data_IF_453386095600
#
_entry.id   IF_453386095600
#
_cell.length_a   1.000
_cell.length_b   1.000
_cell.length_c   1.000
_cell.angle_alpha   90.00
_cell.angle_beta   90.00
_cell.angle_gamma   90.00
#
_symmetry.space_group_name_H-M   'P 1'
#
loop_
_entity.id
_entity.type
_entity.pdbx_description
1 polymer ?
#
# COMPACT_ATOMS: atom_id res chain seq x y z
N UNK A 1 -26.14 -34.58 -10.42
CA UNK A 1 -26.60 -33.52 -10.64
C UNK A 1 -26.08 -32.82 -11.97
N UNK A 2 -26.51 -32.21 -13.47
CA UNK A 2 -26.14 -31.99 -14.43
C UNK A 2 -26.48 -29.91 -14.12
N UNK A 3 -25.21 -29.63 -14.24
CA UNK A 3 -25.26 -28.28 -14.30
C UNK A 3 -25.95 -27.57 -15.46
N UNK A 4 -27.42 -27.23 -15.67
CA UNK A 4 -27.88 -26.29 -16.81
C UNK A 4 -26.14 -25.55 -17.58
N UNK A 5 -25.96 -25.78 -18.39
CA UNK A 5 -25.04 -24.70 -19.27
C UNK A 5 -26.00 -23.20 -19.54
N UNK A 6 -25.71 -22.15 -17.88
CA UNK A 6 -26.80 -21.17 -17.86
C UNK A 6 -25.99 -20.09 -19.05
N UNK A 7 -24.68 -20.18 -19.35
CA UNK A 7 -23.55 -19.28 -20.13
C UNK A 7 -24.18 -19.23 -21.55
N UNK A 8 -24.82 -20.00 -22.16
CA UNK A 8 -24.96 -19.81 -23.90
C UNK A 8 -25.45 -18.58 -24.05
N UNK A 9 -27.35 -18.39 -23.53
CA UNK A 9 -28.25 -17.89 -24.08
C UNK A 9 -28.35 -16.45 -23.35
N UNK A 10 -27.84 -15.99 -23.04
CA UNK A 10 -27.90 -14.59 -22.18
C UNK A 10 -26.89 -13.64 -22.93
N UNK A 11 -27.25 -12.14 -23.39
CA UNK A 11 -26.65 -11.38 -24.41
C UNK A 11 -25.94 -10.52 -23.00
N UNK A 12 -24.72 -10.36 -23.75
CA UNK A 12 -23.92 -9.67 -22.34
C UNK A 12 -24.35 -7.93 -21.73
N UNK A 13 -24.00 -7.84 -20.27
CA UNK A 13 -24.53 -6.74 -20.03
C UNK A 13 -24.42 -5.64 -20.80
N UNK A 14 -25.03 -4.86 -20.94
CA UNK A 14 -24.85 -3.48 -21.93
C UNK A 14 -26.65 -2.55 -21.32
N UNK A 15 -25.99 -1.39 -21.93
CA UNK A 15 -27.30 -0.84 -22.14
C UNK A 15 -26.80 0.48 -22.70
N UNK A 16 -28.03 0.17 -24.03
CA UNK A 16 -27.84 1.08 -25.53
C UNK A 16 -28.07 2.53 -25.60
N UNK A 17 -29.05 2.69 -24.56
CA UNK A 17 -29.46 4.08 -24.28
C UNK A 17 -28.54 4.87 -23.64
N UNK A 18 -28.02 4.40 -22.62
CA UNK A 18 -27.21 5.00 -22.11
C UNK A 18 -25.95 5.76 -22.70
N UNK A 19 -25.44 4.44 -23.28
CA UNK A 19 -24.16 4.61 -24.44
C UNK A 19 -24.56 6.02 -25.53
N UNK A 20 -25.75 5.81 -25.91
CA UNK A 20 -26.36 6.72 -26.63
C UNK A 20 -26.15 8.33 -26.26
N UNK A 21 -27.08 8.26 -24.89
CA UNK A 21 -26.97 9.35 -24.37
C UNK A 21 -25.72 9.85 -23.94
N UNK A 22 -24.83 9.46 -23.88
CA UNK A 22 -23.06 9.66 -23.34
C UNK A 22 -22.76 10.52 -24.59
N UNK A 23 -22.64 9.72 -25.86
CA UNK A 23 -22.31 10.34 -27.07
C UNK A 23 -23.15 11.33 -27.45
N UNK A 24 -24.38 11.07 -27.17
CA UNK A 24 -25.10 12.77 -28.01
C UNK A 24 -25.39 13.44 -27.01
N UNK A 25 -24.37 13.61 -25.59
CA UNK A 25 -24.46 14.63 -25.00
C UNK A 25 -23.13 15.28 -24.98
N UNK A 26 -21.96 14.46 -25.28
CA UNK A 26 -20.74 15.50 -25.68
C UNK A 26 -20.91 16.16 -27.20
N UNK A 27 -21.92 15.28 -28.18
CA UNK A 27 -22.05 16.24 -29.45
C UNK A 27 -22.34 17.39 -29.52
N UNK A 28 -23.33 17.61 -28.23
CA UNK A 28 -24.65 18.89 -27.59
C UNK A 28 -23.52 19.61 -27.73
N UNK A 29 -22.66 19.48 -26.57
CA UNK A 29 -21.78 19.97 -25.56
C UNK A 29 -19.90 19.47 -25.30
N UNK A 30 -19.29 19.65 -25.89
CA UNK A 30 -17.92 19.40 -25.96
C UNK A 30 -17.02 19.53 -24.90
N UNK A 31 -17.55 20.65 -23.79
CA UNK A 31 -16.89 20.38 -22.27
C UNK A 31 -17.87 19.75 -21.68
N UNK A 32 -18.44 18.56 -22.11
CA UNK A 32 -18.65 17.17 -21.39
C UNK A 32 -17.81 16.24 -21.55
N UNK A 33 -16.86 16.34 -22.40
CA UNK A 33 -16.18 14.98 -22.98
C UNK A 33 -15.54 14.74 -22.07
N UNK A 34 -14.76 15.75 -21.21
CA UNK A 34 -14.01 16.02 -20.20
C UNK A 34 -14.84 15.25 -18.75
N UNK A 35 -16.39 15.10 -18.44
CA UNK A 35 -16.56 14.25 -17.35
C UNK A 35 -17.35 13.38 -17.83
N UNK A 36 -17.08 12.91 -18.82
CA UNK A 36 -17.64 11.25 -19.07
C UNK A 36 -16.01 10.65 -18.97
N UNK A 37 -14.85 11.65 -19.45
CA UNK A 37 -13.20 10.55 -19.66
C UNK A 37 -13.51 10.26 -18.38
N UNK A 38 -13.79 10.91 -17.33
CA UNK A 38 -13.24 10.83 -15.73
C UNK A 38 -14.06 9.49 -15.24
N UNK A 39 -14.90 8.69 -15.99
CA UNK A 39 -15.60 7.74 -15.73
C UNK A 39 -14.98 6.32 -17.01
N UNK A 40 -15.37 6.90 -18.06
CA UNK A 40 -15.32 5.77 -19.29
C UNK A 40 -13.99 5.94 -20.17
N UNK A 41 -13.59 4.56 -20.88
CA UNK A 41 -12.45 4.78 -21.75
C UNK A 41 -13.01 4.32 -23.00
N UNK A 42 -12.59 4.06 -23.94
CA UNK A 42 -13.56 3.59 -25.48
C UNK A 42 -13.75 2.13 -24.87
N UNK A 43 -13.14 1.31 -24.38
CA UNK A 43 -13.47 -0.28 -24.11
C UNK A 43 -14.60 -0.48 -23.16
N UNK A 44 -15.29 0.38 -22.78
CA UNK A 44 -16.53 0.73 -21.90
C UNK A 44 -17.99 0.32 -22.60
N UNK A 45 -17.83 1.07 -23.82
CA UNK A 45 -19.12 0.69 -24.78
C UNK A 45 -18.97 -0.79 -25.32
N UNK A 46 -20.19 -0.93 -25.42
CA UNK A 46 -20.37 -2.60 -25.87
C UNK A 46 -20.21 -2.47 -27.31
N UNK A 47 -21.67 -1.47 -27.82
CA UNK A 47 -21.23 -1.67 -29.11
C UNK A 47 -19.72 -0.75 -30.37
N UNK A 48 -19.31 -1.70 -30.83
CA UNK A 48 -18.37 -1.44 -31.94
C UNK A 48 -18.29 -0.26 -32.56
N UNK A 49 -19.64 0.36 -33.40
CA UNK A 49 -19.72 1.19 -33.23
C UNK A 49 -19.47 2.95 -32.61
N UNK A 50 -19.99 2.67 -31.38
CA UNK A 50 -20.04 3.68 -30.18
C UNK A 50 -18.35 3.52 -29.70
N UNK A 51 -17.69 2.72 -29.67
CA UNK A 51 -16.30 2.28 -29.16
C UNK A 51 -15.75 3.36 -30.20
N UNK A 52 -15.99 3.13 -31.39
CA UNK A 52 -15.23 4.35 -32.12
C UNK A 52 -15.26 5.19 -32.51
N UNK A 53 -16.60 5.54 -32.17
CA UNK A 53 -17.50 7.14 -32.11
C UNK A 53 -16.50 7.68 -30.63
N UNK A 54 -15.94 7.25 -29.46
CA UNK A 54 -15.74 7.82 -28.39
C UNK A 54 -14.52 7.56 -28.58
N UNK A 55 -13.41 6.78 -29.30
CA UNK A 55 -12.18 6.78 -29.67
C UNK A 55 -11.95 8.13 -30.30
N UNK A 56 -12.80 8.39 -31.27
CA UNK A 56 -12.54 9.23 -32.73
C UNK A 56 -12.82 10.98 -31.14
N UNK A 57 -13.91 10.99 -30.77
CA UNK A 57 -13.75 11.57 -29.44
C UNK A 57 -12.81 12.27 -28.75
N UNK A 58 -12.24 11.11 -28.08
CA UNK A 58 -10.29 11.31 -27.32
C UNK A 58 -9.71 12.14 -28.54
N UNK A 59 -9.95 11.35 -29.90
CA UNK A 59 -8.42 12.05 -30.64
C UNK A 59 -8.64 13.33 -31.11
N UNK A 60 -10.47 13.56 -31.17
CA UNK A 60 -9.95 15.29 -31.34
C UNK A 60 -10.06 16.29 -30.30
N UNK A 61 -10.22 15.57 -28.77
CA UNK A 61 -10.40 16.54 -27.69
C UNK A 61 -8.82 16.32 -27.02
N UNK A 62 -7.80 15.56 -28.02
CA UNK A 62 -6.25 15.58 -27.41
C UNK A 62 -5.81 16.16 -28.17
N UNK A 63 -6.52 16.90 -29.34
CA UNK A 63 -5.86 17.84 -30.16
C UNK A 63 -6.50 19.28 -30.44
N UNK A 64 -6.98 19.37 -28.58
CA UNK A 64 -7.64 20.26 -28.76
C UNK A 64 -8.74 21.24 -29.99
N UNK A 65 -9.27 20.40 -30.68
CA UNK A 65 -10.35 20.09 -32.02
C UNK A 65 -11.63 20.00 -31.48
N UNK A 66 -12.49 21.10 -31.26
CA UNK A 66 -14.32 20.79 -31.27
C UNK A 66 -14.82 19.81 -31.38
N UNK A 67 -15.89 18.98 -30.41
CA UNK A 67 -16.39 17.99 -30.99
C UNK A 67 -17.77 18.22 -31.34
N UNK A 68 -18.24 18.70 -32.21
CA UNK A 68 -19.51 18.52 -32.82
C UNK A 68 -19.67 17.16 -34.25
N UNK A 69 -21.09 17.30 -34.78
CA UNK A 69 -21.46 16.16 -35.45
C UNK A 69 -20.20 16.51 -37.00
N UNK A 70 -20.01 17.59 -37.16
CA UNK A 70 -18.99 18.28 -38.17
C UNK A 70 -17.36 17.49 -38.65
N UNK A 71 -16.96 17.80 -37.24
CA UNK A 71 -15.70 17.14 -37.22
C UNK A 71 -15.68 16.16 -36.29
N UNK A 72 -16.43 15.00 -35.96
CA UNK A 72 -16.51 14.01 -35.59
C UNK A 72 -16.67 12.89 -36.89
N UNK A 73 -18.09 13.87 -37.97
CA UNK A 73 -18.04 13.15 -39.17
C UNK A 73 -16.60 12.68 -40.26
N UNK A 74 -15.95 14.17 -40.18
CA UNK A 74 -15.13 14.26 -40.68
C UNK A 74 -13.88 13.54 -40.71
N UNK A 75 -13.59 13.33 -39.03
CA UNK A 75 -12.56 12.21 -38.76
C UNK A 75 -13.06 11.13 -38.79
N UNK A 76 -14.34 10.55 -38.68
CA UNK A 76 -14.81 9.43 -39.01
C UNK A 76 -14.31 9.06 -40.59
N UNK A 77 -14.76 9.78 -41.59
CA UNK A 77 -14.39 9.80 -43.38
C UNK A 77 -12.97 9.24 -43.10
N UNK A 78 -11.67 10.23 -42.47
CA UNK A 78 -10.98 10.08 -42.79
C UNK A 78 -10.17 9.01 -42.09
N UNK A 79 -10.64 8.31 -40.89
CA UNK A 79 -10.13 6.81 -40.88
C UNK A 79 -10.66 5.78 -41.47
N UNK A 80 -11.98 6.36 -42.24
CA UNK A 80 -12.96 5.15 -43.21
C UNK A 80 -13.45 4.26 -42.04
N UNK A 81 -13.95 4.85 -41.04
CA UNK A 81 -14.80 4.36 -40.40
C UNK A 81 -16.45 4.68 -40.38
N UNK A 82 -16.67 5.82 -41.45
CA UNK A 82 -17.93 6.47 -40.91
C UNK A 82 -19.10 4.96 -40.94
N UNK A 83 -18.96 4.15 -42.02
CA UNK A 83 -19.88 3.13 -42.68
C UNK A 83 -19.99 2.17 -41.43
N UNK A 84 -19.02 1.55 -40.43
CA UNK A 84 -18.61 0.95 -39.57
C UNK A 84 -19.13 1.20 -38.48
N UNK A 85 -19.90 2.27 -38.70
CA UNK A 85 -20.36 3.30 -37.05
C UNK A 85 -21.68 3.35 -37.59
N UNK A 86 -22.34 3.16 -38.40
CA UNK A 86 -23.77 3.27 -38.98
C UNK A 86 -24.25 4.02 -39.92
N UNK A 87 -22.92 4.81 -40.74
CA UNK A 87 -22.91 6.30 -41.44
C UNK A 87 -23.51 6.88 -40.92
N UNK A 88 -23.49 8.52 -41.95
CA UNK A 88 -23.86 9.45 -41.16
C UNK A 88 -25.06 9.55 -40.93
N UNK A 89 -26.09 9.31 -41.05
CA UNK A 89 -27.55 9.00 -40.32
C UNK A 89 -27.52 8.56 -39.16
N UNK A 90 -26.60 7.47 -38.57
CA UNK A 90 -26.64 7.13 -36.86
C UNK A 90 -26.06 8.08 -36.69
N UNK A 91 -25.05 8.49 -36.62
CA UNK A 91 -24.54 9.82 -36.11
C UNK A 91 -24.84 10.87 -36.16
N UNK A 92 -25.50 11.64 -36.84
CA UNK A 92 -26.74 12.81 -36.45
C UNK A 92 -27.67 11.78 -35.87
N UNK A 93 -28.26 10.92 -35.48
CA UNK A 93 -29.28 10.25 -34.97
C UNK A 93 -29.04 10.12 -33.21
N UNK A 94 -27.65 10.37 -32.73
CA UNK A 94 -27.19 10.04 -31.60
C UNK A 94 -27.79 11.44 -30.80
N UNK A 95 -28.10 12.54 -31.23
CA UNK A 95 -28.28 13.58 -30.59
C UNK A 95 -30.02 13.70 -30.22
N UNK A 96 -30.44 12.79 -31.19
CA UNK A 96 -31.91 12.86 -31.19
C UNK A 96 -32.29 12.39 -29.53
N UNK A 97 -33.33 13.37 -28.92
CA UNK A 97 -33.62 12.48 -27.75
C UNK A 97 -33.13 12.27 -26.71
N UNK A 98 -31.99 13.57 -27.12
CA UNK A 98 -30.57 13.36 -26.12
C UNK A 98 -31.43 14.42 -24.88
N UNK A 99 -31.62 13.86 -23.79
CA UNK A 99 -32.14 14.51 -22.39
C UNK A 99 -31.09 15.91 -22.21
N UNK A 100 -31.52 17.33 -22.39
CA UNK A 100 -30.72 18.50 -22.24
C UNK A 100 -30.54 18.19 -20.54
N UNK A 101 -29.57 17.51 -20.30
CA UNK A 101 -29.56 17.25 -18.69
C UNK A 101 -27.82 17.11 -18.13
N UNK A 102 -27.29 17.95 -17.39
CA UNK A 102 -26.06 18.12 -16.58
C UNK A 102 -25.98 16.55 -16.28
N UNK A 103 -26.49 15.53 -16.06
CA UNK A 103 -26.42 14.27 -15.54
C UNK A 103 -25.58 13.30 -16.43
N UNK A 104 -24.55 13.96 -17.29
CA UNK A 104 -23.38 13.05 -17.98
C UNK A 104 -23.07 12.11 -17.00
N UNK A 105 -22.54 11.81 -16.12
CA UNK A 105 -22.15 11.14 -15.10
C UNK A 105 -23.06 10.34 -14.31
N UNK A 106 -24.36 10.04 -14.60
CA UNK A 106 -25.20 9.18 -14.37
C UNK A 106 -25.27 8.19 -15.72
N UNK A 107 -25.14 8.68 -16.69
CA UNK A 107 -25.52 7.78 -17.68
C UNK A 107 -23.67 7.59 -18.29
N UNK A 108 -22.61 7.33 -17.62
CA UNK A 108 -21.54 7.46 -17.82
C UNK A 108 -21.33 5.99 -16.67
N UNK A 109 -21.67 6.29 -15.64
CA UNK A 109 -21.71 5.09 -14.68
C UNK A 109 -23.01 3.55 -14.94
N UNK A 110 -23.51 4.05 -15.47
CA UNK A 110 -24.63 2.89 -16.31
C UNK A 110 -23.79 2.32 -17.24
N UNK A 111 -23.29 3.16 -18.11
CA UNK A 111 -22.17 2.20 -18.97
C UNK A 111 -21.37 1.51 -18.00
N UNK A 112 -20.27 2.38 -17.33
CA UNK A 112 -19.18 1.76 -16.14
C UNK A 112 -19.52 0.20 -15.81
N UNK A 113 -20.53 0.11 -15.33
CA UNK A 113 -21.03 -1.24 -14.35
C UNK A 113 -21.43 -1.89 -15.55
N UNK A 114 -21.87 -1.76 -16.50
CA UNK A 114 -21.79 -2.46 -16.79
C UNK A 114 -20.82 -3.11 -17.84
N UNK A 115 -20.02 -2.63 -18.20
CA UNK A 115 -18.68 -2.88 -18.62
C UNK A 115 -17.71 -4.06 -17.63
N UNK A 116 -18.03 -3.61 -16.27
CA UNK A 116 -17.37 -3.89 -15.14
C UNK A 116 -18.24 -5.55 -15.39
N UNK A 117 -19.73 -5.58 -15.42
CA UNK A 117 -20.03 -6.87 -15.72
C UNK A 117 -19.68 -7.63 -16.70
N UNK A 118 -19.50 -7.19 -17.90
CA UNK A 118 -18.64 -7.76 -18.65
C UNK A 118 -17.55 -8.33 -18.53
N UNK A 119 -16.03 -7.07 -17.94
CA UNK A 119 -14.72 -7.65 -17.84
C UNK A 119 -14.80 -8.85 -16.44
N UNK A 120 -15.78 -9.29 -15.58
CA UNK A 120 -16.26 -9.89 -14.49
C UNK A 120 -16.09 -11.57 -15.33
N UNK A 121 -17.25 -11.14 -16.32
CA UNK A 121 -18.01 -12.18 -17.23
C UNK A 121 -16.80 -13.31 -17.86
N UNK A 122 -16.01 -11.95 -18.66
CA UNK A 122 -14.45 -12.14 -19.47
C UNK A 122 -13.96 -13.10 -18.50
N UNK A 123 -13.57 -12.16 -17.57
CA UNK A 123 -12.49 -13.26 -16.78
C UNK A 123 -12.56 -14.81 -16.19
N UNK A 124 -14.27 -14.60 -15.65
CA UNK A 124 -14.80 -16.18 -15.38
C UNK A 124 -14.80 -16.93 -16.34
N UNK A 125 -15.54 -16.91 -17.38
CA UNK A 125 -14.98 -17.90 -18.79
C UNK A 125 -13.57 -17.67 -19.02
N UNK A 126 -12.69 -16.90 -19.30
CA UNK A 126 -10.92 -17.35 -19.17
C UNK A 126 -10.64 -18.04 -17.94
N UNK A 127 -11.05 -18.23 -16.43
CA UNK A 127 -10.55 -18.95 -15.43
C UNK A 127 -11.52 -20.55 -15.70
N UNK A 128 -12.33 -20.52 -16.51
CA UNK A 128 -13.11 -21.76 -16.93
C UNK A 128 -12.66 -22.59 -17.31
N UNK A 129 -12.03 -22.34 -19.00
CA UNK A 129 -11.19 -22.30 -19.73
C UNK A 129 -10.30 -22.81 -19.39
N UNK A 130 -9.24 -22.36 -18.66
CA UNK A 130 -7.74 -22.12 -18.09
C UNK A 130 -7.73 -23.72 -16.72
N UNK A 131 -9.10 -24.09 -16.34
CA UNK A 131 -9.34 -24.68 -14.63
C UNK A 131 -9.57 -26.44 -15.72
N UNK A 132 -10.10 -26.02 -17.09
CA UNK A 132 -10.12 -27.33 -17.67
C UNK A 132 -8.75 -28.20 -18.83
N UNK A 133 -7.80 -26.75 -18.93
CA UNK A 133 -6.86 -27.07 -19.13
C UNK A 133 -5.99 -27.97 -18.05
N UNK A 134 -5.35 -29.17 -19.03
CA UNK A 134 -4.30 -30.11 -18.01
C UNK A 134 -2.88 -29.80 -18.07
N UNK A 135 -2.74 -28.89 -18.94
CA UNK A 135 -1.18 -28.10 -18.94
C UNK A 135 -0.75 -27.55 -17.83
N UNK A 136 -1.57 -26.60 -17.41
CA UNK A 136 -1.06 -25.52 -16.17
C UNK A 136 -1.12 -25.98 -14.68
N UNK A 137 -0.42 -25.50 -13.79
CA UNK A 137 -0.58 -25.71 -12.31
C UNK A 137 -1.85 -25.31 -11.75
N UNK A 138 -2.49 -25.35 -10.98
CA UNK A 138 -3.40 -25.48 -10.24
C UNK A 138 -3.00 -23.71 -9.55
N UNK A 139 -2.15 -23.55 -8.76
CA UNK A 139 -1.31 -22.21 -8.35
C UNK A 139 -1.35 -21.21 -9.37
N UNK A 140 -1.19 -21.49 -10.74
CA UNK A 140 -0.91 -20.67 -11.08
C UNK A 140 -1.97 -20.04 -11.91
N UNK A 141 -2.69 -21.01 -12.45
CA UNK A 141 -4.57 -20.57 -12.50
C UNK A 141 -5.11 -19.63 -11.81
N UNK A 142 -4.85 -20.15 -10.51
CA UNK A 142 -5.64 -19.35 -8.96
C UNK A 142 -5.13 -17.89 -9.29
N UNK A 143 -3.48 -17.22 -9.31
CA UNK A 143 -2.86 -16.51 -8.88
C UNK A 143 -3.17 -15.76 -10.25
N UNK A 144 -3.63 -16.14 -11.78
CA UNK A 144 -4.05 -15.38 -12.57
C UNK A 144 -6.03 -14.96 -12.54
N UNK A 145 -6.21 -15.83 -11.90
CA UNK A 145 -7.76 -15.54 -11.63
C UNK A 145 -7.51 -14.31 -10.58
N UNK A 146 -6.91 -14.28 -9.57
CA UNK A 146 -6.63 -13.12 -8.69
C UNK A 146 -6.47 -11.77 -9.25
N UNK A 147 -5.69 -11.81 -10.30
CA UNK A 147 -4.87 -10.71 -11.15
C UNK A 147 -6.10 -10.23 -11.76
N UNK A 148 -6.64 -11.10 -12.72
CA UNK A 148 -7.44 -10.33 -13.31
C UNK A 148 -8.59 -9.92 -12.96
N UNK A 149 -8.81 -10.43 -11.71
CA UNK A 149 -10.49 -9.52 -10.95
C UNK A 149 -10.03 -8.59 -9.96
N UNK A 150 -8.57 -8.71 -9.55
CA UNK A 150 -8.13 -7.40 -9.11
C UNK A 150 -7.70 -6.08 -10.08
N UNK A 151 -7.42 -6.74 -11.11
CA UNK A 151 -7.12 -5.08 -12.19
C UNK A 151 -8.34 -4.69 -12.57
N UNK A 152 -9.30 -5.53 -12.69
CA UNK A 152 -10.85 -4.95 -13.00
C UNK A 152 -11.28 -3.98 -11.25
N UNK A 153 -11.21 -4.62 -10.38
CA UNK A 153 -11.39 -3.73 -8.68
C UNK A 153 -9.93 -2.28 -8.58
N UNK A 154 -9.44 -2.15 -9.84
CA UNK A 154 -8.68 -0.63 -9.55
C UNK A 154 -8.94 -0.33 -10.31
N UNK A 155 -8.97 -0.23 -11.31
CA UNK A 155 -10.00 0.71 -12.10
C UNK A 155 -11.24 1.12 -12.04
N UNK A 156 -11.52 0.89 -10.78
CA UNK A 156 -12.91 1.29 -10.58
C UNK A 156 -12.72 2.48 -9.20
N UNK A 157 -11.42 2.61 -9.17
CA UNK A 157 -11.40 3.28 -7.87
C UNK A 157 -11.61 4.81 -8.39
N UNK A 158 -12.73 5.60 -7.78
CA UNK A 158 -12.44 6.71 -7.93
C UNK A 158 -11.34 8.04 -7.99
N UNK A 159 -10.88 8.07 -8.25
CA UNK A 159 -9.89 8.98 -8.24
C UNK A 159 -9.92 10.43 -8.51
N UNK A 160 -10.73 10.78 -8.98
CA UNK A 160 -11.40 12.10 -8.97
C UNK A 160 -10.23 13.47 -8.34
N UNK A 161 -10.36 14.45 -8.76
CA UNK A 161 -10.20 15.91 -8.35
C UNK A 161 -11.34 15.95 -7.33
N UNK A 162 -10.97 16.15 -5.35
CA UNK A 162 -11.77 16.36 -4.94
C UNK A 162 -11.57 18.17 -4.44
N UNK A 163 -12.58 18.79 -4.23
CA UNK A 163 -12.64 19.97 -4.11
C UNK A 163 -12.23 20.43 -2.79
N UNK A 164 -10.97 22.01 -2.57
CA UNK A 164 -10.20 21.76 -2.14
C UNK A 164 -11.52 22.83 -0.40
N UNK A 165 -12.48 22.81 -0.82
CA UNK A 165 -13.47 23.52 0.51
C UNK A 165 -13.91 22.14 1.24
N UNK A 166 -13.82 20.90 0.28
CA UNK A 166 -14.33 19.66 1.13
C UNK A 166 -12.90 19.04 1.71
N UNK A 167 -12.05 18.93 1.35
CA UNK A 167 -10.37 18.44 2.23
C UNK A 167 -10.45 19.52 3.42
N UNK A 168 -10.49 21.05 3.39
CA UNK A 168 -10.80 21.87 4.42
C UNK A 168 -11.77 21.68 5.43
N UNK A 169 -12.98 21.12 5.17
CA UNK A 169 -13.78 20.61 6.54
C UNK A 169 -13.13 19.52 6.94
N UNK A 170 -13.02 18.28 6.26
CA UNK A 170 -12.04 17.29 7.57
C UNK A 170 -10.86 17.49 7.65
N UNK A 171 -9.58 18.74 7.10
CA UNK A 171 -8.62 18.86 8.01
C UNK A 171 -9.33 19.77 9.19
N UNK A 172 -9.69 21.04 8.93
CA UNK A 172 -10.47 21.53 10.08
C UNK A 172 -11.05 21.04 11.14
N UNK A 173 -11.61 19.95 11.11
CA UNK A 173 -12.25 19.13 12.38
C UNK A 173 -11.14 18.17 12.62
N UNK A 174 -10.20 17.62 12.12
CA UNK A 174 -8.71 17.17 12.37
C UNK A 174 -8.11 17.87 13.51
N UNK A 175 -7.86 18.86 13.05
CA UNK A 175 -6.69 20.13 13.80
C UNK A 175 -8.22 20.53 14.99
N UNK A 176 -9.10 20.47 15.44
CA UNK A 176 -9.80 21.02 16.09
C UNK A 176 -9.88 19.74 16.83
N UNK A 177 -10.48 18.32 16.65
CA UNK A 177 -10.10 17.30 17.87
C UNK A 177 -8.38 17.13 18.59
N UNK A 178 -7.26 17.18 17.71
CA UNK A 178 -5.82 17.33 18.04
C UNK A 178 -5.84 18.46 18.82
N UNK A 179 -6.19 19.83 18.81
CA UNK A 179 -6.16 20.87 19.58
C UNK A 179 -6.64 20.52 21.26
N UNK A 180 -7.73 19.68 21.17
CA UNK A 180 -8.88 19.97 22.21
C UNK A 180 -7.85 18.55 22.83
N UNK A 181 -6.85 18.11 22.88
CA UNK A 181 -6.20 17.04 22.91
C UNK A 181 -4.97 16.94 24.03
N UNK A 182 -3.98 18.30 23.53
CA UNK A 182 -3.07 18.32 24.19
C UNK A 182 -1.56 17.46 23.98
N UNK A 183 -2.53 16.01 22.86
CA UNK A 183 -1.44 14.74 23.10
C UNK A 183 -0.38 14.79 21.98
N UNK A 184 0.56 15.47 22.42
CA UNK A 184 2.04 15.58 21.20
C UNK A 184 2.26 14.70 20.23
N UNK A 185 1.60 13.26 20.22
CA UNK A 185 1.74 12.40 19.49
C UNK A 185 0.37 12.29 18.87
N UNK A 186 0.37 12.24 17.38
CA UNK A 186 -0.98 12.71 16.84
C UNK A 186 -0.72 11.14 15.78
N UNK A 187 -0.10 10.62 15.48
CA UNK A 187 0.35 9.24 15.02
C UNK A 187 0.20 8.19 15.76
N UNK A 188 0.62 6.95 14.91
CA UNK A 188 0.46 5.88 16.01
C UNK A 188 2.20 6.00 16.83
N UNK A 189 2.45 6.33 18.46
CA UNK A 189 3.27 6.21 19.30
C UNK A 189 4.64 5.14 19.15
N UNK A 190 5.37 5.62 19.09
CA UNK A 190 6.34 4.00 19.00
C UNK A 190 6.66 3.96 20.48
N UNK A 191 6.82 4.26 21.66
CA UNK A 191 6.49 4.32 22.95
C UNK A 191 8.20 5.13 23.35
N UNK A 192 8.89 5.83 22.05
CA UNK A 192 10.28 6.45 22.47
C UNK A 192 10.19 8.13 22.09
N UNK A 193 10.14 8.47 23.54
CA UNK A 193 10.12 9.89 23.80
C UNK A 193 10.55 10.51 22.45
N UNK A 194 12.13 10.18 22.59
CA UNK A 194 12.32 11.30 21.41
C UNK A 194 12.37 10.88 20.14
N UNK A 195 11.85 9.70 19.61
CA UNK A 195 11.49 9.95 18.17
C UNK A 195 9.90 10.24 18.64
N UNK A 196 9.01 10.11 19.23
CA UNK A 196 7.89 10.63 19.27
C UNK A 196 7.64 12.20 19.07
N UNK A 197 8.95 12.96 19.61
CA UNK A 197 8.89 14.12 19.94
C UNK A 197 9.47 14.92 18.04
N UNK A 198 9.72 14.03 17.35
CA UNK A 198 10.30 14.45 16.09
C UNK A 198 9.51 14.26 15.64
N UNK A 199 8.82 13.17 15.42
CA UNK A 199 8.20 12.61 14.23
C UNK A 199 6.16 13.07 14.70
N UNK A 200 6.23 12.57 16.03
CA UNK A 200 4.99 13.02 16.24
C UNK A 200 4.20 11.63 16.27
N UNK A 201 5.10 10.41 16.41
CA UNK A 201 4.50 9.48 15.69
C UNK A 201 4.51 8.70 14.60
N UNK A 202 4.32 7.12 14.12
CA UNK A 202 4.29 7.24 12.81
C UNK A 202 2.54 7.20 11.64
N UNK A 203 2.45 8.88 11.19
CA UNK A 203 1.80 9.03 10.41
C UNK A 203 0.76 8.49 9.51
N UNK A 204 -0.36 8.19 9.25
CA UNK A 204 -1.35 7.64 8.70
C UNK A 204 -0.62 7.95 7.16
N UNK A 205 -0.67 7.02 6.47
CA UNK A 205 -0.50 6.84 4.72
C UNK A 205 1.09 6.94 4.54
N UNK A 206 1.83 6.87 5.84
CA UNK A 206 3.35 6.58 5.56
C UNK A 206 3.85 5.57 5.44
N UNK A 207 4.56 5.35 4.38
CA UNK A 207 6.15 4.41 4.23
C UNK A 207 7.12 4.55 5.27
N UNK A 208 7.09 4.14 6.52
CA UNK A 208 8.00 4.18 7.67
C UNK A 208 9.43 3.23 6.83
N UNK A 209 10.30 3.11 6.80
CA UNK A 209 11.77 2.49 6.71
C UNK A 209 12.54 2.47 8.03
N UNK A 210 12.90 1.39 8.18
CA UNK A 210 13.71 0.86 9.25
C UNK A 210 15.30 0.13 8.92
N UNK A 211 16.26 0.62 9.21
CA UNK A 211 17.10 0.42 7.95
C UNK A 211 18.42 0.20 9.32
N UNK A 212 18.70 -0.81 9.26
CA UNK A 212 20.20 -1.05 10.09
C UNK A 212 20.95 -2.30 9.34
N UNK A 213 22.50 -2.45 10.42
CA UNK A 213 23.08 -3.36 9.77
C UNK A 213 22.61 -4.76 10.59
N UNK A 214 23.08 -5.85 9.88
CA UNK A 214 22.57 -7.37 11.08
C UNK A 214 22.94 -7.20 12.47
N UNK A 215 22.32 -7.66 13.23
CA UNK A 215 22.70 -7.49 14.43
C UNK A 215 22.20 -6.55 15.63
N UNK A 216 22.01 -5.22 14.87
CA UNK A 216 21.49 -4.16 15.78
C UNK A 216 19.79 -3.98 16.09
N UNK A 217 19.59 -4.94 16.20
CA UNK A 217 18.47 -5.04 16.42
C UNK A 217 16.81 -4.36 16.24
N UNK A 218 16.88 -4.56 14.42
CA UNK A 218 15.62 -4.15 13.58
C UNK A 218 14.36 -4.70 14.22
N UNK A 219 14.60 -5.80 14.16
CA UNK A 219 13.36 -6.64 14.46
C UNK A 219 12.86 -5.94 15.93
N UNK A 220 13.67 -6.25 16.64
CA UNK A 220 13.14 -6.36 17.96
C UNK A 220 12.75 -4.74 18.43
N UNK A 221 13.30 -3.68 17.60
CA UNK A 221 13.16 -2.17 17.49
C UNK A 221 11.19 -2.39 17.15
N UNK A 222 10.96 -3.05 15.70
CA UNK A 222 9.98 -2.79 14.93
C UNK A 222 8.84 -3.74 16.06
N UNK A 223 9.33 -5.08 16.85
CA UNK A 223 8.27 -4.89 18.05
C UNK A 223 8.30 -4.78 19.00
N UNK A 224 8.85 -3.96 19.22
CA UNK A 224 8.85 -3.08 20.78
C UNK A 224 7.64 -2.42 20.31
N UNK A 225 8.15 -1.26 19.15
CA UNK A 225 6.99 -0.42 18.44
C UNK A 225 5.59 -1.04 18.45
N UNK A 226 5.30 -1.99 17.73
CA UNK A 226 4.54 -2.99 17.52
C UNK A 226 3.54 -3.21 18.76
N UNK A 227 4.61 -3.81 20.03
CA UNK A 227 4.46 -4.26 21.17
C UNK A 227 3.32 -2.92 21.76
N UNK A 228 3.81 -1.91 22.03
CA UNK A 228 4.00 -0.28 22.67
C UNK A 228 2.40 -0.25 21.97
N UNK A 229 2.64 -0.03 20.84
CA UNK A 229 0.88 0.30 19.76
C UNK A 229 -0.09 -0.46 20.34
N UNK A 230 0.27 -1.71 20.38
CA UNK A 230 -1.12 -3.09 20.76
C UNK A 230 -1.68 -2.71 22.30
N UNK A 231 -0.60 -2.44 23.11
CA UNK A 231 -0.64 -2.46 24.73
C UNK A 231 -1.59 -1.00 25.22
N UNK A 232 -0.81 -0.10 24.62
CA UNK A 232 -0.94 1.05 24.95
C UNK A 232 -1.90 1.87 23.99
N UNK A 233 -1.68 1.89 22.93
CA UNK A 233 -2.86 2.68 22.26
C UNK A 233 -4.14 1.45 22.02
N UNK A 234 -4.05 0.36 22.19
CA UNK A 234 -4.79 -0.88 21.45
C UNK A 234 -5.34 -0.72 19.97
N UNK A 235 -4.21 -0.20 19.76
CA UNK A 235 -4.46 -0.78 17.64
C UNK A 235 -4.27 -2.00 17.77
N UNK A 236 -4.66 -2.45 16.67
CA UNK A 236 -4.91 -4.27 15.82
C UNK A 236 -3.87 -3.98 14.66
N UNK A 237 -2.51 -4.32 15.00
CA UNK A 237 -1.03 -4.48 14.47
C UNK A 237 -1.28 -6.10 13.60
N UNK A 238 -0.54 -5.68 12.33
CA UNK A 238 -0.68 -6.70 11.10
C UNK A 238 1.32 -6.51 11.47
N UNK A 239 1.97 -8.25 11.62
CA UNK A 239 3.03 -8.21 10.96
C UNK A 239 3.43 -9.07 10.23
N UNK A 240 4.07 -8.92 8.92
CA UNK A 240 4.61 -9.83 7.99
C UNK A 240 6.15 -10.05 8.55
N UNK A 241 6.31 -11.22 9.20
CA UNK A 241 7.70 -12.02 9.05
C UNK A 241 8.30 -13.01 8.02
N UNK A 242 8.69 -11.97 7.24
CA UNK A 242 9.50 -13.55 6.01
C UNK A 242 10.77 -13.75 6.11
N UNK A 243 11.48 -13.44 7.69
CA UNK A 243 13.02 -14.21 8.03
C UNK A 243 12.67 -14.77 8.55
N UNK A 244 11.80 -14.78 10.02
CA UNK A 244 11.70 -16.01 11.20
C UNK A 244 10.17 -15.73 11.44
N UNK A 245 10.00 -17.19 12.08
CA UNK A 245 9.07 -18.15 12.11
C UNK A 245 7.91 -17.37 13.42
N UNK A 246 6.69 -16.92 13.48
CA UNK A 246 6.05 -16.32 14.38
C UNK A 246 6.15 -16.33 15.79
N UNK A 247 6.47 -18.02 16.15
CA UNK A 247 6.86 -18.41 17.51
C UNK A 247 7.78 -18.10 17.82
N UNK A 248 9.32 -17.76 16.89
CA UNK A 248 10.42 -16.57 17.25
C UNK A 248 10.27 -15.27 17.44
N UNK A 249 9.06 -14.90 17.08
CA UNK A 249 8.58 -13.67 17.32
C UNK A 249 7.92 -13.25 18.73
N UNK A 250 7.03 -14.21 18.63
CA UNK A 250 6.74 -14.40 19.94
C UNK A 250 7.59 -14.19 21.22
N UNK A 251 8.19 -15.19 21.15
CA UNK A 251 9.06 -15.43 22.13
C UNK A 251 10.24 -14.15 22.30
N UNK A 252 10.53 -13.40 21.73
CA UNK A 252 10.86 -12.12 21.56
C UNK A 252 10.30 -10.98 22.48
N UNK A 253 8.84 -11.19 21.47
CA UNK A 253 8.09 -10.29 22.42
C UNK A 253 7.71 -10.24 24.02
N UNK A 254 7.56 -11.76 24.03
CA UNK A 254 7.52 -12.33 25.71
C UNK A 254 9.01 -12.00 26.35
N UNK A 255 10.13 -12.35 25.99
CA UNK A 255 11.14 -12.05 26.55
C UNK A 255 11.36 -10.58 26.81
N UNK A 256 11.06 -9.49 26.05
CA UNK A 256 11.03 -8.38 26.11
C UNK A 256 10.23 -7.66 27.08
N UNK A 257 8.76 -7.94 26.73
CA UNK A 257 7.78 -7.52 27.86
C UNK A 257 7.86 -8.27 29.53
N UNK A 258 8.60 -9.39 29.74
CA UNK A 258 8.78 -10.21 30.69
C UNK A 258 10.23 -9.36 31.43
N UNK A 259 11.39 -8.60 30.79
CA UNK A 259 12.78 -8.78 31.17
C UNK A 259 13.34 -9.78 31.42
N UNK A 260 13.12 -10.83 30.32
CA UNK A 260 13.85 -12.28 30.72
C UNK A 260 14.60 -12.29 30.24
N UNK A 261 15.63 -13.39 30.38
CA UNK A 261 17.26 -12.73 29.13
C UNK A 261 16.45 -14.48 27.81
N UNK A 262 17.10 -13.59 26.94
CA UNK A 262 16.00 -14.84 25.70
C UNK A 262 16.94 -16.05 25.66
N UNK A 263 18.32 -16.12 26.12
CA UNK A 263 18.91 -16.81 25.67
C UNK A 263 18.57 -18.26 26.62
N UNK A 264 18.40 -17.67 27.92
CA UNK A 264 17.79 -18.74 29.02
C UNK A 264 16.16 -19.35 28.69
N UNK A 265 15.51 -18.77 27.92
CA UNK A 265 14.52 -19.08 27.23
C UNK A 265 15.01 -20.47 26.24
N UNK A 266 15.69 -20.25 25.09
CA UNK A 266 15.94 -20.38 24.27
C UNK A 266 16.65 -22.18 24.58
N UNK A 267 17.63 -21.82 25.41
CA UNK A 267 18.45 -23.18 26.67
C UNK A 267 17.13 -24.02 27.10
N UNK A 268 16.24 -23.24 27.72
CA UNK A 268 15.63 -24.11 28.96
C UNK A 268 15.96 -23.87 30.42
N UNK A 269 16.80 -23.38 30.26
CA UNK A 269 17.77 -22.97 31.33
C UNK A 269 17.03 -21.75 32.50
N UNK A 270 15.84 -21.40 32.57
CA UNK A 270 15.22 -20.22 32.89
C UNK A 270 14.26 -21.03 34.35
N UNK A 271 14.51 -20.50 34.92
CA UNK A 271 14.55 -20.35 36.79
C UNK A 271 12.97 -20.53 36.98
N UNK A 272 12.21 -20.78 38.16
CA UNK A 272 10.85 -20.50 38.30
C UNK A 272 10.40 -19.26 38.41
N UNK A 273 11.09 -18.11 38.83
CA UNK A 273 10.86 -16.78 39.21
C UNK A 273 10.24 -16.70 37.61
N UNK A 274 11.82 -16.77 36.33
CA UNK A 274 11.83 -16.02 34.83
C UNK A 274 10.15 -16.93 34.56
N UNK A 275 9.70 -17.98 34.70
CA UNK A 275 8.67 -18.75 34.14
C UNK A 275 7.21 -17.90 34.78
N UNK A 276 7.45 -17.08 35.95
CA UNK A 276 6.15 -16.49 36.63
C UNK A 276 6.56 -15.19 35.61
N UNK A 277 7.53 -14.82 35.51
CA UNK A 277 7.24 -13.52 35.04
C UNK A 277 6.99 -13.69 32.97
N UNK A 278 7.27 -14.38 32.83
CA UNK A 278 6.69 -14.77 31.24
C UNK A 278 5.31 -14.66 31.44
N UNK A 279 4.47 -16.23 32.12
CA UNK A 279 3.21 -16.44 32.17
C UNK A 279 2.14 -15.25 32.23
N UNK A 280 2.72 -14.05 33.50
CA UNK A 280 2.25 -12.40 33.82
C UNK A 280 2.61 -11.15 32.52
N UNK A 281 3.63 -11.44 31.65
CA UNK A 281 3.97 -10.99 30.30
C UNK A 281 2.73 -11.91 29.16
N UNK A 282 2.34 -12.92 29.14
CA UNK A 282 1.78 -13.59 28.65
C UNK A 282 0.13 -13.56 28.71
N UNK A 283 0.46 -13.02 29.71
CA UNK A 283 -1.26 -12.77 30.17
C UNK A 283 -1.68 -11.28 29.48
N UNK A 284 -0.86 -10.48 29.79
CA UNK A 284 -1.24 -9.13 29.41
C UNK A 284 -1.12 -9.03 28.19
N UNK A 285 -0.15 -9.67 27.29
CA UNK A 285 0.10 -9.74 25.75
C UNK A 285 -1.23 -10.55 24.85
N UNK A 286 -1.84 -11.26 25.58
CA UNK A 286 -3.78 -12.07 24.55
C UNK A 286 -4.13 -10.85 25.01
N UNK A 287 -3.95 -10.01 25.45
CA UNK A 287 -4.97 -8.82 25.13
C UNK A 287 -4.56 -8.06 24.21
N UNK A 288 -3.16 -7.83 23.63
CA UNK A 288 -2.87 -7.21 22.64
C UNK A 288 -3.06 -7.99 21.21
N UNK A 289 -3.86 -7.31 20.43
CA UNK A 289 -4.29 -7.34 18.64
C UNK A 289 -3.31 -7.45 17.95
N UNK A 290 -2.46 -8.41 18.12
CA UNK A 290 -1.22 -8.85 16.60
C UNK A 290 -1.21 -9.81 16.23
N UNK A 291 -0.88 -9.55 15.23
CA UNK A 291 -1.23 -10.28 14.18
C UNK A 291 -0.24 -10.57 13.01
N UNK A 292 0.20 -12.48 13.11
CA UNK A 292 1.38 -12.27 13.07
C UNK A 292 1.44 -13.33 11.28
N UNK A 293 2.16 -13.01 10.53
CA UNK A 293 1.82 -14.12 9.09
C UNK A 293 3.55 -14.21 9.00
N UNK A 294 3.49 -15.53 9.03
CA UNK A 294 5.20 -15.98 8.49
C UNK A 294 5.60 -16.72 7.24
N UNK A 295 4.49 -16.55 6.78
CA UNK A 295 3.77 -16.90 4.89
C UNK A 295 5.99 -16.92 4.51
N UNK A 296 6.94 -17.33 4.14
CA UNK A 296 8.01 -17.47 3.38
C UNK A 296 7.92 -16.79 1.77
N UNK A 297 8.50 -16.18 0.96
CA UNK A 297 7.88 -15.65 -0.14
C UNK A 297 6.99 -14.99 -0.33
N UNK A 298 6.32 -14.48 0.35
CA UNK A 298 4.96 -13.68 0.02
C UNK A 298 5.04 -12.64 -0.89
N UNK A 299 4.39 -12.48 -1.55
CA UNK A 299 3.92 -11.68 -2.93
C UNK A 299 3.57 -10.37 -2.21
N UNK A 300 3.58 -9.52 -2.77
CA UNK A 300 2.99 -7.90 -2.40
C UNK A 300 1.47 -8.39 -2.56
N UNK A 301 1.18 -8.63 -3.35
CA UNK A 301 -0.33 -8.88 -3.96
C UNK A 301 -0.52 -9.49 -2.65
N UNK A 302 -0.65 -10.52 -2.26
CA UNK A 302 -1.38 -11.75 -1.39
C UNK A 302 -0.73 -10.62 0.37
N UNK A 303 0.45 -9.99 0.19
CA UNK A 303 0.44 -9.13 1.51
C UNK A 303 -0.54 -8.51 1.23
N UNK A 304 -1.00 -7.68 0.41
CA UNK A 304 -1.92 -6.36 -0.10
C UNK A 304 -3.52 -6.75 0.36
N UNK A 305 -3.53 -8.62 0.09
CA UNK A 305 -4.97 -8.90 0.11
C UNK A 305 -5.48 -9.21 1.37
N UNK A 306 -4.21 -9.81 2.26
CA UNK A 306 -4.49 -10.14 3.62
C UNK A 306 -4.19 -8.90 4.45
N UNK A 307 -3.88 -8.09 3.95
CA UNK A 307 -3.95 -6.65 4.80
C UNK A 307 -5.20 -6.38 4.70
N UNK A 308 -5.63 -6.06 3.77
CA UNK A 308 -7.20 -5.34 3.34
C UNK A 308 -8.28 -6.01 4.15
N UNK A 309 -7.80 -7.33 4.50
CA UNK A 309 -8.46 -8.73 4.78
C UNK A 309 -8.93 -8.14 6.52
N UNK A 310 -7.50 -8.18 7.03
CA UNK A 310 -7.21 -7.35 8.54
C UNK A 310 -8.07 -6.56 8.68
N UNK A 311 -7.90 -5.53 7.92
CA UNK A 311 -8.53 -3.96 8.21
C UNK A 311 -9.71 -4.36 8.38
N UNK A 312 -10.66 -4.94 6.86
CA UNK A 312 -12.19 -4.91 7.06
C UNK A 312 -12.74 -5.65 8.16
N UNK A 313 -11.75 -6.62 8.38
CA UNK A 313 -12.26 -7.66 10.24
C UNK A 313 -12.48 -6.94 11.19
N UNK A 314 -11.08 -6.45 11.19
CA UNK A 314 -10.93 -6.38 12.97
C UNK A 314 -10.03 -4.77 12.73
N UNK A 315 -10.03 -3.93 11.91
CA UNK A 315 -9.51 -2.03 11.87
C UNK A 315 -8.50 -2.33 12.11
N UNK A 316 -6.94 -2.76 11.23
CA UNK A 316 -5.87 -3.12 11.14
C UNK A 316 -5.31 -1.57 11.38
N UNK A 317 -4.60 -1.03 12.54
CA UNK A 317 -3.81 0.26 12.42
C UNK A 317 -2.62 0.54 12.20
N UNK A 318 -1.84 -0.60 11.99
CA UNK A 318 -0.21 -0.15 11.49
C UNK A 318 -0.05 -1.63 11.61
N UNK A 319 1.19 -1.48 10.10
CA UNK A 319 1.32 -2.78 9.09
C UNK A 319 2.95 -2.94 9.43
N UNK A 320 3.62 -3.69 9.94
CA UNK A 320 5.46 -4.41 9.78
C UNK A 320 5.93 -5.05 9.17
N UNK A 321 6.56 -5.09 7.93
CA UNK A 321 7.16 -5.97 7.30
C UNK A 321 8.28 -6.18 7.57
N UNK A 322 8.82 -7.48 8.03
CA UNK A 322 10.24 -7.39 8.55
C UNK A 322 10.79 -8.78 7.51
N UNK A 323 11.72 -8.80 6.21
CA UNK A 323 11.55 -7.25 5.74
C UNK A 323 12.20 -7.42 4.28
N UNK A 324 11.79 -6.24 3.86
CA UNK A 324 11.91 -5.82 2.42
C UNK A 324 12.60 -7.05 1.17
N UNK A 325 13.80 -6.90 1.55
CA UNK A 325 14.94 -7.94 0.67
C UNK A 325 14.32 -9.59 0.66
N UNK A 326 13.39 -9.64 1.54
CA UNK A 326 12.74 -11.13 1.20
C UNK A 326 11.74 -10.82 0.02
N UNK A 327 10.96 -10.21 0.01
CA UNK A 327 10.04 -10.05 -0.57
C UNK A 327 10.20 -10.76 -2.44
N UNK A 328 9.16 -11.16 -2.67
CA UNK A 328 9.13 -11.84 -4.18
C UNK A 328 8.24 -10.25 -4.89
N UNK A 329 9.12 -9.70 -5.82
CA UNK A 329 8.45 -8.91 -6.54
C UNK A 329 7.68 -10.17 -8.04
N UNK A 330 6.62 -9.49 -8.56
CA UNK A 330 5.98 -10.03 -9.66
C UNK A 330 6.53 -9.65 -10.99
N UNK A 331 7.07 -10.60 -11.67
CA UNK A 331 7.66 -10.71 -13.13
C UNK A 331 9.08 -10.86 -12.95
N UNK A 332 9.57 -11.10 -14.33
CA UNK A 332 11.34 -11.23 -14.81
C UNK A 332 11.59 -9.60 -14.70
N UNK A 333 12.23 -9.59 -13.72
CA UNK A 333 13.06 -8.21 -13.32
C UNK A 333 14.10 -8.35 -13.85
N UNK A 334 14.67 -7.30 -14.79
CA UNK A 334 16.11 -7.65 -15.44
C UNK A 334 17.38 -7.50 -13.96
N UNK A 335 16.85 -6.67 -13.01
CA UNK A 335 17.91 -6.69 -11.56
C UNK A 335 17.12 -6.77 -10.38
N UNK A 336 17.83 -6.85 -9.32
CA UNK A 336 17.33 -6.81 -8.05
C UNK A 336 16.73 -5.48 -7.63
N UNK A 337 17.24 -4.18 -7.98
CA UNK A 337 17.02 -3.13 -7.31
C UNK A 337 15.63 -2.37 -8.33
N UNK A 338 15.38 -2.90 -9.68
CA UNK A 338 14.10 -2.70 -10.22
C UNK A 338 12.47 -3.50 -9.43
N UNK A 339 12.97 -4.96 -8.92
CA UNK A 339 12.26 -5.45 -8.01
C UNK A 339 11.59 -4.61 -6.38
N UNK A 340 12.69 -4.30 -5.99
CA UNK A 340 12.79 -3.46 -5.10
C UNK A 340 12.18 -2.22 -4.91
N UNK A 341 12.21 -1.44 -6.17
CA UNK A 341 11.86 -0.44 -6.34
C UNK A 341 10.65 -0.39 -6.62
N UNK A 342 9.97 -1.61 -7.35
CA UNK A 342 8.30 -1.98 -7.11
C UNK A 342 7.71 -2.11 -5.89
N UNK A 343 8.36 -3.16 -5.24
CA UNK A 343 7.98 -3.29 -4.01
C UNK A 343 7.60 -1.99 -2.74
N UNK A 344 8.73 -1.18 -3.15
CA UNK A 344 8.99 0.21 -2.41
C UNK A 344 7.30 0.89 -2.71
N UNK A 345 7.47 1.36 -4.26
CA UNK A 345 5.78 1.79 -4.41
C UNK A 345 5.02 1.45 -3.82
N UNK A 346 4.79 -0.46 -4.01
CA UNK A 346 3.47 -1.28 -3.86
C UNK A 346 3.05 -0.79 -2.34
N UNK A 347 3.90 -0.88 -1.42
CA UNK A 347 4.31 -0.48 0.10
C UNK A 347 3.68 0.71 0.42
N UNK A 348 4.08 1.85 0.10
CA UNK A 348 3.74 3.28 -0.47
C UNK A 348 2.23 3.21 -0.33
N UNK A 349 1.89 2.58 -1.96
CA UNK A 349 0.34 2.61 -2.39
C UNK A 349 -0.24 1.97 -1.36
N UNK A 350 0.03 1.16 -0.69
CA UNK A 350 -0.89 0.13 0.52
C UNK A 350 -1.28 0.94 1.86
N UNK A 351 0.05 2.08 2.06
CA UNK A 351 0.06 2.71 3.37
C UNK A 351 -1.09 3.46 3.03
N UNK A 352 -1.04 4.24 1.66
CA UNK A 352 -1.95 5.35 1.18
C UNK A 352 -3.43 4.65 1.01
N UNK A 353 -3.51 3.45 0.60
CA UNK A 353 -5.16 2.82 0.19
C UNK A 353 -5.86 2.47 1.66
N UNK A 354 -4.47 1.69 2.58
CA UNK A 354 -5.33 1.22 3.91
C UNK A 354 -5.42 2.63 5.08
N UNK A 355 -4.89 3.58 4.98
CA UNK A 355 -5.09 4.92 5.39
C UNK A 355 -4.28 4.30 7.10
N UNK A 356 -3.01 3.90 7.33
CA UNK A 356 -2.31 3.30 8.15
C UNK A 356 -0.89 3.42 7.89
N UNK A 357 0.13 3.70 8.55
CA UNK A 357 1.56 3.76 8.99
C UNK A 357 2.06 2.03 8.64
N UNK A 358 3.01 2.14 7.32
CA UNK A 358 3.18 0.61 7.12
C UNK A 358 4.92 0.97 7.47
N UNK A 359 5.24 0.03 8.45
CA UNK A 359 6.92 0.25 9.16
C UNK A 359 7.42 -0.87 7.99
N UNK A 360 8.49 -0.78 7.26
CA UNK A 360 9.15 -1.76 6.69
C UNK A 360 10.80 -1.66 6.94
N UNK A 361 10.94 -3.26 7.46
CA UNK A 361 12.80 -3.23 7.89
C UNK A 361 13.07 -2.86 6.50
N UNK A 362 14.87 -2.37 6.50
CA UNK A 362 15.60 -2.97 5.34
C UNK A 362 16.93 -3.05 5.82
N UNK A 363 17.83 -4.21 4.88
CA UNK A 363 19.16 -4.03 5.27
C UNK A 363 19.95 -2.99 4.61
N UNK A 364 21.17 -2.50 5.50
CA UNK A 364 21.55 -1.69 4.75
C UNK A 364 23.13 -2.46 4.05
N UNK A 365 23.79 -1.38 3.42
CA UNK A 365 24.79 -2.09 2.30
C UNK A 365 26.19 -2.26 3.36
N UNK A 366 27.18 -2.84 3.26
CA UNK A 366 28.48 -2.66 3.94
C UNK A 366 29.17 -1.51 3.56
N UNK A 367 28.99 -0.33 2.97
CA UNK A 367 29.52 0.62 2.69
C UNK A 367 29.57 2.02 3.83
N UNK A 368 28.77 2.16 4.74
CA UNK A 368 29.24 2.39 6.21
C UNK A 368 30.48 2.32 6.78
N UNK A 369 30.88 1.08 6.70
CA UNK A 369 31.98 -0.09 7.49
C UNK A 369 33.56 0.09 6.85
N UNK A 370 33.40 0.88 5.34
CA UNK A 370 34.32 0.90 4.41
C UNK A 370 34.64 2.10 4.37
N UNK A 371 33.49 3.53 4.71
CA UNK A 371 34.11 4.86 5.14
C UNK A 371 35.02 5.10 6.29
N UNK A 372 36.02 6.35 5.62
CA UNK A 372 36.99 6.59 6.21
C UNK A 372 36.34 7.53 6.75
N UNK A 373 36.37 7.95 8.55
CA UNK A 373 36.24 8.88 9.31
C UNK A 373 34.43 8.49 9.92
N UNK A 374 33.53 9.45 9.59
CA UNK A 374 32.37 9.02 10.47
C UNK A 374 31.58 7.54 9.46
N UNK A 375 31.13 6.88 10.81
CA UNK A 375 30.14 5.44 10.29
C UNK A 375 29.03 5.73 10.55
N UNK A 376 28.54 6.67 10.08
CA UNK A 376 26.94 6.99 10.29
C UNK A 376 26.07 6.43 9.40
N UNK A 377 25.10 5.99 9.52
CA UNK A 377 24.71 5.28 7.84
C UNK A 377 24.05 6.82 7.04
N UNK A 378 23.61 6.57 6.43
CA UNK A 378 23.35 7.76 5.20
C UNK A 378 22.51 7.35 4.08
N UNK A 379 21.18 8.28 3.60
CA UNK A 379 20.17 7.46 2.77
C UNK A 379 21.18 7.53 0.98
N UNK A 380 22.02 7.53 1.13
CA UNK A 380 22.99 6.73 0.08
C UNK A 380 23.15 5.63 0.17
N UNK A 381 23.30 5.01 1.74
CA UNK A 381 23.66 3.25 1.80
C UNK A 381 22.43 2.90 2.19
N UNK A 382 21.27 3.44 1.50
CA UNK A 382 20.54 2.09 0.87
C UNK A 382 20.41 1.82 -0.33
N UNK A 383 21.79 2.27 -1.00
CA UNK A 383 22.05 2.15 -2.64
C UNK A 383 21.38 0.99 -3.25
N UNK A 384 21.31 -0.30 -3.03
CA UNK A 384 20.62 -0.92 -3.66
C UNK A 384 18.52 -0.88 -4.25
N UNK A 385 18.55 0.25 -3.52
CA UNK A 385 17.32 0.36 -3.15
C UNK A 385 17.19 2.28 -3.41
N UNK A 386 17.51 2.78 -4.50
CA UNK A 386 17.18 4.20 -4.56
C UNK A 386 16.19 4.75 -4.25
N UNK A 387 15.27 4.22 -5.19
CA UNK A 387 13.43 4.52 -5.22
C UNK A 387 12.94 4.07 -3.12
N UNK A 388 13.45 3.25 -2.68
CA UNK A 388 13.28 3.18 -0.96
C UNK A 388 13.17 4.60 -0.76
N UNK A 389 14.49 5.46 -0.85
CA UNK A 389 14.62 6.97 -0.44
C UNK A 389 13.81 7.66 -0.85
N UNK A 390 13.10 7.38 -2.22
CA UNK A 390 12.36 8.02 -2.66
C UNK A 390 10.92 8.29 -1.99
N UNK A 391 10.30 6.90 -2.31
CA UNK A 391 9.23 6.29 -1.86
C UNK A 391 8.60 7.03 -0.59
N UNK A 392 9.91 6.35 0.38
CA UNK A 392 9.76 6.62 1.83
C UNK A 392 9.19 7.73 2.65
N UNK A 393 8.45 7.97 2.97
CA UNK A 393 8.10 9.72 4.04
C UNK A 393 8.73 9.50 5.30
N UNK A 394 9.29 8.84 5.71
CA UNK A 394 10.24 8.52 7.18
C UNK A 394 11.27 7.56 7.02
N UNK A 395 12.45 8.28 6.90
CA UNK A 395 13.43 6.79 6.80
C UNK A 395 14.38 7.03 8.46
N UNK A 396 14.29 5.74 9.15
CA UNK A 396 15.11 5.86 10.28
C UNK A 396 16.52 4.67 10.21
N UNK A 397 17.45 5.46 10.81
CA UNK A 397 18.43 4.36 10.69
C UNK A 397 18.84 3.63 11.90
N UNK A 398 18.99 2.31 12.52
CA UNK A 398 19.65 1.90 14.09
C UNK A 398 21.38 2.20 13.69
N UNK A 399 21.91 2.60 14.64
CA UNK A 399 23.39 2.83 14.16
C UNK A 399 23.72 2.79 15.95
N UNK A 400 24.88 1.78 16.11
CA UNK A 400 25.94 1.79 17.35
C UNK A 400 27.22 2.52 17.06
N UNK A 401 27.69 3.35 17.52
CA UNK A 401 28.33 4.09 17.97
C UNK A 401 30.02 3.15 18.25
N UNK A 402 30.78 3.10 17.42
CA UNK A 402 32.26 2.43 18.05
C UNK A 402 32.92 3.11 19.08
N UNK A 403 33.46 2.77 20.34
CA UNK A 403 33.85 3.32 21.08
C UNK A 403 34.77 3.15 20.56
N UNK A 404 36.07 4.42 20.17
CA UNK A 404 37.04 4.01 20.15
C UNK A 404 37.91 4.71 21.23
N UNK A 405 38.88 3.80 21.49
CA UNK A 405 39.46 3.27 22.79
C UNK A 405 40.78 4.88 22.80
N UNK A 406 40.87 6.17 22.02
CA UNK A 406 41.82 6.65 22.50
C UNK A 406 41.65 8.17 22.77
N UNK A 407 40.85 8.61 23.60
CA UNK A 407 40.88 9.49 24.39
C UNK A 407 39.54 9.99 24.93
N UNK A 408 39.10 9.75 26.24
CA UNK A 408 38.58 9.67 27.45
C UNK A 408 37.98 8.66 28.26
N UNK A 409 38.02 9.19 29.62
CA UNK A 409 37.57 8.53 30.72
C UNK A 409 36.02 8.32 30.63
N UNK A 410 35.02 8.20 29.67
CA UNK A 410 33.90 8.47 29.46
C UNK A 410 33.45 7.17 28.60
N UNK A 411 33.50 6.02 29.88
CA UNK A 411 32.74 4.78 29.65
C UNK A 411 31.49 4.96 28.82
N UNK A 412 31.52 5.42 27.44
CA UNK A 412 29.82 4.83 26.69
C UNK A 412 29.43 3.99 26.80
N UNK A 413 28.16 3.77 27.20
CA UNK A 413 27.74 2.51 27.49
C UNK A 413 27.39 1.83 26.38
N UNK A 414 28.68 0.64 26.33
CA UNK A 414 27.58 -0.05 25.22
C UNK A 414 26.03 -0.74 24.27
N UNK A 415 25.67 -0.53 25.30
CA UNK A 415 24.19 -0.44 24.65
C UNK A 415 23.59 0.61 24.46
N UNK A 416 24.12 1.76 23.99
CA UNK A 416 23.61 2.68 23.45
C UNK A 416 23.01 2.06 22.07
N UNK A 417 22.30 3.10 21.77
CA UNK A 417 22.27 2.56 19.78
C UNK A 417 21.21 4.32 19.56
N UNK A 418 22.26 4.47 18.68
CA UNK A 418 21.40 6.23 18.03
C UNK A 418 20.63 5.28 16.70
N UNK A 419 19.27 6.33 17.20
CA UNK A 419 18.16 6.01 15.96
C UNK A 419 17.81 7.33 14.96
N UNK A 420 19.04 7.32 14.32
CA UNK A 420 18.93 8.58 12.86
C UNK A 420 17.55 8.94 12.27
N UNK A 421 16.69 9.81 12.63
CA UNK A 421 16.41 9.87 11.31
C UNK A 421 16.70 11.25 10.55
N UNK A 422 17.22 10.00 8.91
CA UNK A 422 17.59 10.42 7.85
C UNK A 422 16.97 11.47 7.15
N UNK A 423 15.66 10.90 6.90
CA UNK A 423 14.50 11.61 5.92
C UNK A 423 12.93 11.92 6.91
N UNK A 424 12.52 12.89 6.70
CA UNK A 424 11.09 13.02 7.13
C UNK A 424 10.48 13.91 6.14
N UNK A 425 9.56 13.95 5.99
CA UNK A 425 8.48 14.56 4.63
C UNK A 425 7.82 15.37 5.62
N UNK A 426 7.48 15.36 6.73
CA UNK A 426 6.46 16.06 7.49
C UNK A 426 6.88 16.90 8.97
N UNK A 427 8.60 16.82 9.18
CA UNK A 427 9.00 16.81 9.73
C UNK A 427 10.54 17.34 9.94
N UNK A 428 11.29 17.62 11.05
CA UNK A 428 12.72 17.42 10.85
C UNK A 428 13.52 16.23 10.79
N UNK A 429 14.56 16.19 10.56
CA UNK A 429 15.44 15.17 10.88
C UNK A 429 16.39 15.22 12.03
N UNK A 430 16.76 14.74 12.82
CA UNK A 430 17.66 14.56 14.31
C UNK A 430 18.22 13.23 14.67
N UNK A 431 18.45 13.01 15.62
CA UNK A 431 19.34 12.10 16.01
C UNK A 431 18.10 11.62 18.12
N UNK A 432 17.91 10.49 18.14
CA UNK A 432 17.27 9.98 19.50
C UNK A 432 18.30 8.78 19.84
N UNK A 433 18.40 8.79 20.98
CA UNK A 433 19.27 7.95 21.63
C UNK A 433 18.17 7.10 22.46
N UNK A 434 18.55 5.31 22.31
CA UNK A 434 17.97 4.78 23.14
C UNK A 434 19.00 3.55 23.85
N UNK A 435 18.29 2.54 24.83
CA UNK A 435 19.30 2.13 25.33
C UNK A 435 18.68 0.59 24.32
N UNK A 436 19.53 -0.32 24.40
CA UNK A 436 19.48 -2.04 23.57
C UNK A 436 19.94 -2.82 24.48
N UNK A 437 18.94 -3.48 25.30
CA UNK A 437 19.26 -4.45 26.73
C UNK A 437 19.06 -5.87 25.47
N UNK A 438 20.17 -6.12 24.97
CA UNK A 438 20.10 -7.55 24.09
C UNK A 438 19.76 -8.75 24.83
N UNK A 439 20.12 -8.70 25.73
CA UNK A 439 19.49 -10.00 26.55
C UNK A 439 18.12 -10.18 26.56
N UNK A 440 17.38 -9.24 26.61
CA UNK A 440 16.08 -9.12 26.89
C UNK A 440 14.84 -8.53 25.30
N UNK A 441 16.13 -8.61 24.51
CA UNK A 441 15.50 -8.03 23.29
C UNK A 441 15.01 -7.20 23.06
N UNK A 442 15.48 -6.19 24.58
CA UNK A 442 14.85 -4.39 24.44
C UNK A 442 15.26 -3.60 24.18
N UNK A 443 14.44 -2.29 23.76
CA UNK A 443 14.85 -1.31 23.43
C UNK A 443 14.09 -0.40 24.74
N UNK A 444 14.64 0.39 25.00
CA UNK A 444 14.19 1.57 26.37
C UNK A 444 14.34 3.00 25.90
N UNK A 445 14.16 4.14 26.38
CA UNK A 445 14.28 5.27 26.61
C UNK A 445 15.40 5.45 27.49
N UNK A 446 16.76 6.61 26.74
CA UNK A 446 18.00 6.72 28.07
C UNK A 446 17.20 7.45 28.54
N UNK A 447 17.63 7.66 29.77
CA UNK A 447 17.27 8.43 31.34
C UNK A 447 18.32 9.23 31.15
N UNK A 448 17.84 10.78 31.08
CA UNK A 448 18.80 11.60 31.35
C UNK A 448 19.26 11.24 33.41
N UNK A 449 19.87 11.35 33.56
CA UNK A 449 20.57 11.74 34.91
C UNK A 449 20.04 12.74 35.78
#
# INVERSE_FOLDING_TARGET
MATKDVTLEKTLPHNLDAERSVLGAILLDDGLFNHAAEFLSKDDFYLDGHRKIYARMEGLSATSRPIDLITLKDELIRAGELEAVGGAGYVSSLVDGVPRTRNIEHYARIVKDKSILRRLIYSANEIILRSFSTEEDALDILEQAEKSIFEISEDNVESGFVELSELLKSSITGIEQRAGRQELVTGVGTGFYEIDSLTSGFQPSDLVIVAARPGLGKTSFCLNVAAHAALRQRLVIGVFSLEMAGTQLVNRILCSEARVNASQVRNGTLGREGIKKIVVAAEKLSEAKIYIDDTPGISIVEMRSKARRLKADVGLGMLVVDYLQLMSGRGRYENRQLEISAISRSLKGLAKELNIPVVAVSQLSRAPEQRRGDHRPQLSDLRESGSIEQDADLVMFLYKPSIRSDDSEDFGDDRIVEVIIGKQRNGPTGLAKLVFLGEYTKFENLREA
#
